data_IF_567740655979
#
_entry.id   IF_567740655979
#
_cell.length_a   1.000
_cell.length_b   1.000
_cell.length_c   1.000
_cell.angle_alpha   90.00
_cell.angle_beta   90.00
_cell.angle_gamma   90.00
#
_symmetry.space_group_name_H-M   'P 1'
#
loop_
_entity.id
_entity.type
_entity.pdbx_description
1 polymer ?
#
# COMPACT_ATOMS: atom_id res chain seq x y z
N UNK A 1 26.54 13.53 -22.96
CA UNK A 1 25.40 13.32 -21.99
C UNK A 1 24.95 12.41 -23.07
N UNK A 2 24.15 11.17 -22.75
CA UNK A 2 23.05 10.81 -22.81
C UNK A 2 21.82 11.93 -22.97
N UNK A 3 21.17 12.32 -23.98
CA UNK A 3 19.86 12.73 -23.88
C UNK A 3 18.55 12.36 -23.58
N UNK A 4 18.77 11.17 -23.87
CA UNK A 4 17.81 10.09 -24.03
C UNK A 4 17.07 8.98 -22.60
N UNK A 5 15.97 8.87 -22.60
CA UNK A 5 15.73 7.49 -21.55
C UNK A 5 16.28 6.34 -21.51
N UNK A 6 16.86 6.46 -20.51
CA UNK A 6 17.87 4.75 -20.85
C UNK A 6 17.11 3.24 -21.18
N UNK A 7 15.73 3.79 -20.83
CA UNK A 7 15.22 2.80 -21.28
C UNK A 7 13.79 3.06 -21.00
N UNK A 8 12.45 2.23 -22.35
CA UNK A 8 11.21 1.97 -22.64
C UNK A 8 10.55 1.73 -20.85
N UNK A 9 9.45 3.07 -21.12
CA UNK A 9 8.49 1.81 -20.06
C UNK A 9 7.71 0.37 -20.03
N UNK A 10 7.95 -0.36 -21.43
CA UNK A 10 7.60 -1.99 -21.87
C UNK A 10 8.87 -2.67 -20.80
N UNK A 11 9.98 -2.12 -21.29
CA UNK A 11 11.42 -2.47 -20.28
C UNK A 11 11.46 -2.71 -19.24
N UNK A 12 10.79 -1.87 -18.19
CA UNK A 12 10.70 -1.89 -17.35
C UNK A 12 9.43 -3.23 -16.63
N UNK A 13 8.75 -2.97 -17.07
CA UNK A 13 7.66 -4.18 -16.85
C UNK A 13 8.08 -5.26 -17.34
N UNK A 14 8.69 -5.66 -18.23
CA UNK A 14 9.40 -6.85 -18.38
C UNK A 14 10.92 -7.03 -17.47
N UNK A 15 11.29 -6.22 -16.72
CA UNK A 15 11.78 -6.22 -15.92
C UNK A 15 11.65 -6.49 -14.59
N UNK A 16 10.10 -5.98 -14.30
CA UNK A 16 9.87 -6.33 -12.82
C UNK A 16 9.21 -7.68 -13.15
N UNK A 17 8.42 -8.48 -14.17
CA UNK A 17 8.05 -9.83 -14.48
C UNK A 17 9.46 -10.57 -14.09
N UNK A 18 10.17 -10.59 -14.63
CA UNK A 18 11.75 -11.45 -14.93
C UNK A 18 12.27 -11.14 -13.10
N UNK A 19 12.40 -10.45 -12.31
CA UNK A 19 12.80 -10.55 -10.86
C UNK A 19 12.06 -11.06 -10.38
N UNK A 20 10.20 -10.65 -10.07
CA UNK A 20 9.33 -11.18 -9.38
C UNK A 20 9.87 -10.72 -7.91
N UNK A 21 8.84 -11.07 -7.02
CA UNK A 21 9.20 -10.49 -5.36
C UNK A 21 10.59 -11.03 -4.89
N UNK A 22 11.13 -12.16 -5.48
CA UNK A 22 12.17 -12.22 -4.84
C UNK A 22 13.17 -11.32 -5.60
N UNK A 23 13.63 -10.90 -6.31
CA UNK A 23 14.71 -10.26 -7.43
C UNK A 23 14.19 -8.80 -6.53
N UNK A 24 13.18 -8.31 -6.07
CA UNK A 24 12.39 -6.95 -5.09
C UNK A 24 13.25 -7.40 -4.11
N UNK A 25 13.28 -7.86 -2.95
CA UNK A 25 13.34 -8.17 -2.04
C UNK A 25 15.17 -8.53 -1.77
N UNK A 26 16.22 -8.90 -3.16
CA UNK A 26 17.07 -8.92 -3.22
C UNK A 26 17.87 -7.14 -3.54
N UNK A 27 16.86 -6.61 -3.95
CA UNK A 27 17.24 -5.05 -4.52
C UNK A 27 17.02 -4.03 -2.94
N UNK A 28 16.03 -4.77 -2.13
CA UNK A 28 15.60 -4.03 -0.95
C UNK A 28 17.06 -4.78 -0.06
N UNK A 29 17.55 -6.02 -0.04
CA UNK A 29 18.63 -6.40 0.83
C UNK A 29 19.95 -5.40 0.44
N UNK A 30 20.37 -5.19 -0.69
CA UNK A 30 21.92 -4.67 -1.47
C UNK A 30 21.27 -3.54 -0.64
N UNK A 31 20.45 -2.58 -0.34
CA UNK A 31 19.95 -1.28 -0.20
C UNK A 31 20.47 -0.82 1.79
N UNK A 32 19.63 -2.30 2.41
CA UNK A 32 20.03 -2.12 4.04
C UNK A 32 21.45 -2.39 3.57
N UNK A 33 22.05 -2.95 3.38
CA UNK A 33 23.91 -2.98 3.18
C UNK A 33 24.57 -1.80 3.14
N UNK A 34 24.42 -1.05 2.44
CA UNK A 34 24.72 0.55 2.29
C UNK A 34 24.59 1.41 3.68
N UNK A 35 23.91 0.99 4.41
CA UNK A 35 23.68 1.24 6.15
C UNK A 35 25.06 0.38 7.07
N UNK A 36 25.47 -0.71 6.12
CA UNK A 36 26.53 -1.08 7.57
C UNK A 36 25.56 -2.38 8.80
N UNK A 37 26.08 -1.68 10.06
CA UNK A 37 26.24 -2.29 11.10
C UNK A 37 25.00 -1.51 11.50
N UNK A 38 25.05 -0.38 11.11
CA UNK A 38 24.00 0.82 11.61
C UNK A 38 21.83 0.32 11.21
N UNK A 39 22.23 -0.17 10.46
CA UNK A 39 20.60 -1.21 10.00
C UNK A 39 20.53 -2.37 11.11
N UNK A 40 21.54 -2.85 11.52
CA UNK A 40 21.47 -4.11 12.64
C UNK A 40 21.21 -3.61 13.96
N UNK A 41 19.81 -3.12 13.95
CA UNK A 41 19.48 -2.36 15.72
C UNK A 41 18.94 -3.66 15.98
N UNK A 42 19.12 -3.82 17.54
CA UNK A 42 17.98 -4.55 18.41
C UNK A 42 16.55 -4.31 18.34
N UNK A 43 16.25 -3.30 18.80
CA UNK A 43 14.80 -2.89 18.87
C UNK A 43 14.45 -2.04 17.17
N UNK A 44 12.91 -2.49 16.65
CA UNK A 44 12.62 -1.52 15.44
C UNK A 44 10.99 -1.36 15.64
N UNK A 45 10.63 -0.55 14.76
CA UNK A 45 9.34 -0.29 15.09
C UNK A 45 8.40 -0.53 14.18
N UNK A 46 7.51 -0.87 14.07
CA UNK A 46 6.50 -1.72 12.94
C UNK A 46 5.28 -0.96 13.04
N UNK A 47 4.92 -0.71 12.08
CA UNK A 47 3.33 -0.14 11.51
C UNK A 47 2.85 -0.57 10.53
N UNK A 48 1.36 -0.86 10.11
CA UNK A 48 0.33 -1.14 9.35
C UNK A 48 -0.06 -0.22 8.61
N UNK A 49 0.30 -0.16 6.77
CA UNK A 49 -0.49 1.07 5.85
C UNK A 49 -0.90 0.53 5.26
N UNK A 50 -1.73 1.20 4.31
CA UNK A 50 -2.83 0.44 3.36
C UNK A 50 -1.89 1.13 1.55
N UNK A 51 -1.86 0.46 1.09
CA UNK A 51 -0.99 0.51 -0.34
C UNK A 51 -2.59 0.61 -1.30
N UNK A 52 -2.38 2.19 -1.82
CA UNK A 52 -3.92 1.93 -2.05
C UNK A 52 -3.30 2.08 -3.73
N UNK A 53 -4.76 0.99 -4.82
CA UNK A 53 -4.67 0.99 -5.61
C UNK A 53 -5.40 1.86 -6.64
N UNK A 54 -4.50 2.31 -7.79
CA UNK A 54 -4.85 2.83 -8.96
C UNK A 54 -6.54 2.42 -9.38
N UNK A 55 -7.49 2.19 -8.61
CA UNK A 55 -8.63 2.10 -8.93
C UNK A 55 -9.63 3.78 -8.53
N UNK A 56 -11.10 3.65 -10.03
CA UNK A 56 -11.60 4.85 -9.46
C UNK A 56 -12.65 4.83 -8.00
N UNK A 57 -12.88 5.87 -6.97
CA UNK A 57 -13.24 5.25 -6.02
C UNK A 57 -14.76 4.26 -6.05
N UNK A 58 -15.04 3.15 -5.16
CA UNK A 58 -15.98 2.33 -5.83
C UNK A 58 -17.38 2.82 -5.56
N UNK A 59 -18.37 2.90 -6.23
CA UNK A 59 -20.10 2.64 -6.06
C UNK A 59 -20.39 1.39 -6.85
N UNK A 60 -21.39 1.04 -6.29
CA UNK A 60 -22.32 0.06 -7.06
C UNK A 60 -22.74 0.24 -8.35
N UNK A 61 -22.98 1.58 -8.15
CA UNK A 61 -23.48 2.09 -9.99
C UNK A 61 -22.41 2.31 -11.01
N UNK A 62 -21.14 2.85 -9.98
CA UNK A 62 -19.90 2.92 -10.85
C UNK A 62 -19.37 1.47 -11.59
N UNK A 63 -19.68 0.31 -10.80
CA UNK A 63 -18.82 -0.77 -10.77
C UNK A 63 -19.93 -1.50 -12.05
N UNK A 64 -21.34 -1.67 -11.76
CA UNK A 64 -22.37 -1.87 -12.88
C UNK A 64 -22.14 -0.90 -14.42
N UNK A 65 -21.70 0.22 -14.12
CA UNK A 65 -21.51 0.53 -15.77
C UNK A 65 -19.92 -0.24 -16.12
N UNK A 66 -18.93 0.06 -15.59
CA UNK A 66 -17.75 -0.64 -15.78
C UNK A 66 -18.15 -2.39 -16.28
N UNK A 67 -18.92 -2.91 -15.96
CA UNK A 67 -19.70 -4.13 -16.30
C UNK A 67 -20.36 -4.18 -17.17
N UNK A 68 -21.22 -2.93 -17.52
CA UNK A 68 -21.98 -2.91 -18.83
C UNK A 68 -20.44 -2.95 -19.99
N UNK A 69 -19.96 -1.79 -19.83
CA UNK A 69 -19.43 -1.68 -21.12
C UNK A 69 -17.83 -2.68 -20.99
N UNK A 70 -17.07 -3.30 -19.92
CA UNK A 70 -16.28 -4.58 -20.47
C UNK A 70 -17.41 -5.68 -21.00
N UNK A 71 -18.25 -5.72 -20.65
CA UNK A 71 -19.31 -6.96 -21.01
C UNK A 71 -19.43 -6.45 -22.87
N UNK A 72 -19.75 -5.30 -23.12
CA UNK A 72 -19.83 -5.04 -24.31
C UNK A 72 -18.67 -5.23 -25.47
N UNK A 73 -17.94 -4.59 -24.65
CA UNK A 73 -16.20 -5.14 -25.56
C UNK A 73 -15.84 -6.66 -25.52
N UNK A 74 -16.10 -7.48 -24.31
CA UNK A 74 -16.43 -8.79 -24.75
C UNK A 74 -17.11 -9.75 -25.21
N UNK A 75 -18.36 -9.30 -25.15
CA UNK A 75 -19.49 -9.89 -26.15
C UNK A 75 -18.85 -9.65 -27.72
N UNK A 76 -18.28 -8.43 -28.21
CA UNK A 76 -17.83 -8.51 -29.38
C UNK A 76 -16.56 -9.51 -29.84
N UNK A 77 -15.73 -9.76 -28.98
CA UNK A 77 -14.88 -10.26 -28.87
C UNK A 77 -14.94 -12.90 -28.62
N UNK A 78 -16.37 -12.61 -28.16
CA UNK A 78 -17.10 -14.07 -28.33
C UNK A 78 -18.21 -14.16 -29.62
N UNK A 79 -18.39 -12.98 -30.30
CA UNK A 79 -19.68 -13.04 -31.33
C UNK A 79 -20.77 -12.96 -30.81
N UNK A 80 -21.21 -12.33 -29.42
CA UNK A 80 -22.22 -12.10 -29.02
C UNK A 80 -23.10 -11.05 -29.64
N UNK A 81 -24.12 -11.21 -30.61
CA UNK A 81 -25.10 -10.35 -30.65
C UNK A 81 -26.00 -9.69 -29.57
N UNK A 82 -25.38 -8.47 -28.70
CA UNK A 82 -26.25 -7.16 -27.84
C UNK A 82 -27.07 -6.60 -28.46
N UNK A 83 -28.15 -6.32 -28.09
CA UNK A 83 -29.34 -6.13 -28.76
C UNK A 83 -29.20 -3.84 -28.61
N UNK A 84 -28.22 -3.71 -27.72
CA UNK A 84 -27.59 -2.67 -28.08
C UNK A 84 -26.31 -2.35 -26.83
N UNK A 85 -25.75 -1.13 -27.67
CA UNK A 85 -23.93 -1.11 -27.11
C UNK A 85 -24.00 -0.25 -25.79
N UNK A 86 -25.10 0.38 -25.61
CA UNK A 86 -25.63 1.17 -24.60
C UNK A 86 -24.17 2.51 -24.55
N UNK A 87 -23.48 2.67 -25.36
CA UNK A 87 -22.46 4.02 -25.15
C UNK A 87 -23.60 5.26 -25.07
N UNK A 88 -24.72 5.58 -25.15
CA UNK A 88 -24.98 6.78 -24.75
C UNK A 88 -26.07 6.81 -23.79
N UNK A 89 -26.63 5.28 -23.33
CA UNK A 89 -27.38 4.92 -21.88
C UNK A 89 -26.54 5.11 -21.00
N UNK A 90 -25.17 4.43 -20.80
CA UNK A 90 -24.28 4.07 -19.52
C UNK A 90 -23.91 6.10 -19.32
N UNK A 91 -23.38 6.66 -20.14
CA UNK A 91 -23.32 7.96 -19.77
C UNK A 91 -24.21 9.02 -19.07
N UNK A 92 -25.74 8.76 -19.73
CA UNK A 92 -26.63 9.31 -19.43
C UNK A 92 -27.15 8.64 -17.45
N UNK A 93 -27.13 7.64 -17.52
CA UNK A 93 -27.19 7.24 -16.41
C UNK A 93 -26.24 7.36 -14.98
N UNK A 94 -25.03 7.69 -15.90
CA UNK A 94 -24.39 7.81 -14.81
C UNK A 94 -23.83 9.69 -14.20
N UNK A 95 -24.69 10.22 -15.46
CA UNK A 95 -24.78 11.87 -14.67
C UNK A 95 -26.02 11.90 -14.11
N UNK A 96 -26.99 10.91 -14.40
CA UNK A 96 -28.15 11.05 -13.07
C UNK A 96 -28.11 10.60 -11.97
N UNK A 97 -26.73 10.48 -11.06
CA UNK A 97 -25.93 10.09 -9.88
C UNK A 97 -25.97 11.72 -9.17
N UNK A 98 -25.56 12.95 -9.99
CA UNK A 98 -25.21 13.82 -9.72
C UNK A 98 -26.69 14.71 -8.96
N UNK A 99 -26.49 15.56 -8.36
CA UNK A 99 -28.03 15.91 -7.73
C UNK A 99 -28.39 15.48 -6.65
N UNK A 100 -27.89 13.91 -5.88
CA UNK A 100 -28.60 13.20 -5.11
C UNK A 100 -28.52 14.18 -3.50
N UNK A 101 -27.97 15.34 -3.59
CA UNK A 101 -28.41 15.97 -2.52
C UNK A 101 -29.56 16.34 -1.80
N UNK A 102 -30.54 16.49 -3.33
CA UNK A 102 -32.12 17.11 -3.12
C UNK A 102 -32.80 15.56 -3.02
N UNK A 103 -33.98 15.92 -2.20
CA UNK A 103 -35.22 14.63 -2.59
C UNK A 103 -35.44 13.91 -4.03
N UNK A 104 -35.85 14.50 -4.83
CA UNK A 104 -35.44 14.78 -6.57
C UNK A 104 -34.72 13.81 -6.97
N UNK A 105 -33.87 14.40 -6.81
CA UNK A 105 -32.42 14.09 -7.15
C UNK A 105 -31.71 12.48 -6.47
N UNK A 106 -31.83 12.34 -5.21
CA UNK A 106 -31.64 11.13 -4.99
C UNK A 106 -32.67 9.93 -5.58
N UNK A 107 -34.21 10.39 -5.54
CA UNK A 107 -35.00 9.48 -6.33
C UNK A 107 -34.73 9.02 -7.66
N UNK A 108 -34.34 10.24 -8.28
CA UNK A 108 -33.79 10.03 -9.96
C UNK A 108 -32.48 9.15 -9.92
N UNK A 109 -31.11 9.31 -9.06
CA UNK A 109 -30.15 8.60 -9.24
C UNK A 109 -30.51 7.13 -8.63
N UNK A 110 -31.60 6.87 -7.60
CA UNK A 110 -31.75 5.46 -7.15
C UNK A 110 -32.41 4.68 -9.03
N UNK A 111 -33.00 5.38 -9.21
CA UNK A 111 -33.87 4.66 -10.26
C UNK A 111 -32.88 4.55 -11.34
N UNK A 112 -31.62 5.35 -11.56
CA UNK A 112 -30.55 5.53 -12.97
C UNK A 112 -29.79 4.63 -12.17
N UNK A 113 -29.70 4.12 -11.13
CA UNK A 113 -29.10 2.57 -10.44
C UNK A 113 -29.07 1.44 -10.40
N UNK A 114 -30.99 1.57 -10.36
CA UNK A 114 -31.32 -0.01 -10.63
C UNK A 114 -31.39 -0.12 -12.06
N UNK A 115 -31.77 0.76 -13.02
CA UNK A 115 -31.82 0.63 -14.33
C UNK A 115 -30.51 -0.18 -14.76
N UNK A 116 -28.89 0.54 -13.93
CA UNK A 116 -27.99 -0.01 -14.86
C UNK A 116 -27.53 -1.20 -14.49
N UNK A 117 -27.57 -1.68 -13.06
CA UNK A 117 -27.93 -3.38 -12.66
C UNK A 117 -28.30 -4.13 -13.12
N UNK A 118 -29.78 -3.43 -13.89
CA UNK A 118 -30.61 -4.57 -14.85
C UNK A 118 -29.86 -4.74 -15.96
N UNK A 119 -29.57 -3.59 -16.45
CA UNK A 119 -28.51 -4.09 -17.49
C UNK A 119 -27.49 -4.20 -17.58
N UNK A 120 -26.71 -4.22 -16.67
CA UNK A 120 -25.31 -5.02 -16.25
C UNK A 120 -25.51 -6.60 -16.44
N UNK A 121 -26.95 -6.91 -15.37
CA UNK A 121 -26.93 -8.29 -14.98
C UNK A 121 -27.86 -8.62 -16.28
N UNK A 122 -28.39 -8.12 -17.74
CA UNK A 122 -28.45 -8.97 -18.61
C UNK A 122 -27.66 -9.52 -19.76
N UNK A 123 -26.46 -7.97 -19.92
CA UNK A 123 -24.73 -8.72 -20.78
C UNK A 123 -24.47 -9.41 -20.11
N UNK A 124 -24.38 -9.48 -18.79
CA UNK A 124 -23.53 -10.82 -17.76
C UNK A 124 -24.13 -12.58 -18.28
N UNK A 125 -25.54 -12.41 -18.06
CA UNK A 125 -26.51 -13.69 -18.72
C UNK A 125 -26.27 -14.24 -19.96
N UNK A 126 -26.00 -13.31 -21.13
CA UNK A 126 -25.80 -13.40 -21.88
C UNK A 126 -24.09 -13.81 -22.36
N UNK A 127 -22.99 -13.14 -21.26
CA UNK A 127 -21.99 -13.36 -21.85
C UNK A 127 -21.57 -15.22 -20.70
N UNK A 128 -22.26 -15.11 -19.99
CA UNK A 128 -22.40 -16.37 -19.04
C UNK A 128 -22.59 -17.62 -19.72
N UNK A 129 -23.70 -17.31 -20.55
CA UNK A 129 -24.25 -18.70 -21.76
C UNK A 129 -22.87 -18.72 -22.74
N UNK A 130 -22.35 -17.83 -23.25
CA UNK A 130 -21.43 -17.74 -24.54
C UNK A 130 -19.96 -18.17 -24.03
N UNK A 131 -19.20 -17.37 -23.24
CA UNK A 131 -17.90 -17.41 -22.40
C UNK A 131 -17.64 -18.80 -22.14
N UNK A 132 -16.49 -19.69 -23.03
CA UNK A 132 -16.29 -21.05 -22.43
C UNK A 132 -15.59 -20.74 -20.89
N UNK A 133 -15.97 -22.13 -20.17
CA UNK A 133 -15.69 -22.70 -19.03
C UNK A 133 -14.20 -22.19 -19.35
N UNK A 134 -13.34 -22.86 -19.74
CA UNK A 134 -11.57 -22.63 -20.06
C UNK A 134 -11.34 -22.00 -20.15
N UNK A 135 -12.08 -20.39 -21.10
CA UNK A 135 -11.73 -19.08 -21.37
C UNK A 135 -11.63 -18.16 -20.32
N UNK A 136 -9.90 -17.52 -20.22
CA UNK A 136 -9.66 -16.64 -19.67
C UNK A 136 -10.77 -15.48 -19.42
N UNK A 137 -11.44 -14.97 -20.47
CA UNK A 137 -12.35 -13.87 -19.53
C UNK A 137 -13.52 -15.17 -18.48
N UNK A 138 -13.45 -15.94 -18.51
CA UNK A 138 -14.64 -16.42 -17.39
C UNK A 138 -14.70 -15.96 -16.01
N UNK A 139 -13.13 -15.73 -15.46
CA UNK A 139 -13.23 -15.26 -14.80
C UNK A 139 -13.54 -13.86 -14.34
N UNK A 140 -13.56 -13.05 -15.55
CA UNK A 140 -14.22 -11.54 -15.61
C UNK A 140 -15.97 -11.79 -15.33
N UNK A 141 -16.39 -12.87 -16.36
CA UNK A 141 -18.03 -13.43 -16.24
C UNK A 141 -18.02 -13.38 -14.43
N UNK A 142 -17.91 -14.67 -13.49
CA UNK A 142 -17.61 -14.87 -12.56
C UNK A 142 -17.83 -13.35 -11.68
N UNK A 143 -16.57 -12.71 -11.62
CA UNK A 143 -16.20 -11.37 -10.91
C UNK A 143 -17.50 -10.36 -10.87
N UNK A 144 -17.65 -10.41 -12.23
CA UNK A 144 -19.12 -9.44 -12.49
C UNK A 144 -20.07 -10.00 -11.57
N UNK A 145 -20.53 -11.87 -11.65
CA UNK A 145 -21.79 -12.18 -11.28
C UNK A 145 -21.95 -11.72 -9.86
N UNK A 146 -20.59 -11.84 -9.05
CA UNK A 146 -19.71 -11.46 -7.32
C UNK A 146 -20.71 -10.37 -7.61
N UNK A 147 -19.81 -9.35 -8.11
CA UNK A 147 -20.57 -7.63 -7.82
C UNK A 147 -21.98 -7.13 -8.41
N UNK A 148 -22.93 -7.98 -9.21
CA UNK A 148 -23.99 -8.15 -9.10
C UNK A 148 -24.71 -8.58 -8.10
N UNK A 149 -24.47 -9.08 -7.23
CA UNK A 149 -24.81 -10.28 -6.46
C UNK A 149 -24.98 -10.05 -4.94
N UNK A 150 -23.86 -9.22 -4.92
CA UNK A 150 -23.43 -8.44 -3.54
C UNK A 150 -24.37 -7.69 -2.64
N UNK A 151 -24.30 -7.75 -1.47
CA UNK A 151 -25.57 -6.88 -0.70
C UNK A 151 -24.15 -5.64 0.27
N UNK A 152 -24.84 -4.76 0.58
CA UNK A 152 -24.57 -3.91 1.49
C UNK A 152 -23.76 -4.32 3.02
N UNK A 153 -24.27 -5.56 2.79
CA UNK A 153 -23.52 -6.14 4.94
C UNK A 153 -22.73 -7.09 4.05
N UNK A 154 -22.18 -7.84 2.95
CA UNK A 154 -21.44 -8.91 2.86
C UNK A 154 -20.41 -8.56 3.44
N UNK A 155 -19.46 -8.94 4.29
CA UNK A 155 -17.99 -9.15 4.66
C UNK A 155 -16.84 -8.58 3.38
N UNK A 156 -16.89 -9.75 2.64
CA UNK A 156 -16.12 -9.89 1.47
C UNK A 156 -16.56 -9.40 0.21
N UNK A 157 -16.85 -8.18 0.11
CA UNK A 157 -17.24 -7.34 -1.12
C UNK A 157 -15.74 -7.36 -2.60
N UNK A 158 -16.23 -7.08 -3.67
CA UNK A 158 -15.26 -7.06 -4.85
C UNK A 158 -15.22 -5.14 -4.67
N UNK A 159 -14.27 -4.68 -5.22
CA UNK A 159 -14.93 -2.92 -5.09
C UNK A 159 -13.67 -3.01 -6.58
N UNK A 160 -13.41 -3.47 -7.20
CA UNK A 160 -12.90 -3.39 -8.03
C UNK A 160 -13.21 -4.71 -9.47
N UNK A 161 -13.51 -4.37 -11.05
CA UNK A 161 -13.89 -4.93 -11.90
C UNK A 161 -11.98 -6.35 -11.98
N UNK A 162 -11.42 -5.33 -12.43
CA UNK A 162 -10.14 -5.50 -13.05
C UNK A 162 -9.22 -6.02 -11.57
N UNK A 163 -8.91 -5.31 -10.95
CA UNK A 163 -8.58 -5.56 -9.29
C UNK A 163 -9.38 -6.47 -7.93
N UNK A 164 -9.64 -7.71 -8.32
CA UNK A 164 -11.17 -8.15 -7.20
C UNK A 164 -10.28 -8.10 -6.05
N UNK A 165 -9.23 -8.09 -5.67
CA UNK A 165 -7.95 -8.65 -4.27
C UNK A 165 -8.10 -7.30 -3.57
N UNK A 166 -8.45 -6.15 -4.18
CA UNK A 166 -8.65 -5.00 -3.22
C UNK A 166 -9.61 -5.16 -2.70
N UNK A 167 -9.07 -4.83 -0.52
CA UNK A 167 -9.67 -4.55 0.63
C UNK A 167 -10.47 -2.95 0.37
N UNK A 168 -11.35 -2.79 1.62
CA UNK A 168 -11.67 -1.69 1.99
C UNK A 168 -11.55 -1.30 3.05
N UNK A 169 -10.34 -0.43 3.55
CA UNK A 169 -10.16 -0.43 5.04
C UNK A 169 -10.66 0.78 4.99
N UNK A 170 -11.17 1.12 6.43
CA UNK A 170 -11.40 2.77 7.51
C UNK A 170 -10.27 2.62 8.51
N UNK A 171 -9.85 3.93 8.38
CA UNK A 171 -8.78 4.09 9.31
C UNK A 171 -9.24 5.40 10.14
N UNK A 172 -10.78 6.05 9.90
CA UNK A 172 -11.39 6.75 10.88
C UNK A 172 -10.50 8.39 10.64
N UNK A 173 -9.88 8.59 9.70
CA UNK A 173 -9.55 9.64 8.96
C UNK A 173 -10.64 10.74 8.71
N UNK A 174 -10.84 12.16 9.11
CA UNK A 174 -12.01 12.82 9.10
C UNK A 174 -11.94 13.40 7.10
N UNK A 175 -10.90 13.89 6.75
CA UNK A 175 -10.84 13.34 5.43
C UNK A 175 -11.00 12.03 4.47
N UNK A 176 -10.46 11.29 4.95
CA UNK A 176 -10.12 10.19 4.10
C UNK A 176 -11.12 8.86 5.00
N UNK A 177 -12.60 8.49 4.70
CA UNK A 177 -13.11 7.87 5.49
C UNK A 177 -12.20 6.47 5.35
N UNK A 178 -12.67 5.66 3.92
CA UNK A 178 -12.36 4.62 3.14
C UNK A 178 -11.03 4.80 2.21
N UNK A 179 -9.82 3.88 2.68
CA UNK A 179 -8.68 3.56 1.62
C UNK A 179 -9.27 2.30 0.89
N UNK A 180 -8.95 2.59 -0.18
CA UNK A 180 -8.87 0.63 -1.35
C UNK A 180 -7.32 0.16 -1.98
N UNK A 181 -7.22 -0.37 -1.26
CA UNK A 181 -5.79 -1.10 -1.75
C UNK A 181 -5.55 -2.32 -0.81
N UNK A 182 -4.30 -2.39 -0.61
CA UNK A 182 -3.59 -4.04 0.13
C UNK A 182 -3.11 -3.08 0.99
N UNK A 183 -3.59 -4.60 2.10
CA UNK A 183 -2.49 -4.11 3.89
C UNK A 183 -1.05 -4.54 3.01
N UNK A 184 0.00 -3.37 4.07
CA UNK A 184 1.26 -3.46 4.18
C UNK A 184 2.01 -3.26 5.21
N UNK A 185 2.50 -3.97 6.07
CA UNK A 185 3.32 -4.00 7.15
C UNK A 185 5.03 -3.49 6.25
N UNK A 186 5.11 -2.60 7.41
CA UNK A 186 6.51 -1.88 7.11
C UNK A 186 7.28 -1.98 8.58
N UNK A 187 8.79 -2.79 8.59
CA UNK A 187 9.76 -2.14 10.02
C UNK A 187 10.54 -1.29 9.08
N UNK A 188 11.10 -1.04 10.41
CA UNK A 188 11.87 -0.18 10.49
C UNK A 188 13.54 0.23 11.51
N UNK A 189 14.50 0.51 11.62
CA UNK A 189 15.30 0.58 12.53
C UNK A 189 14.85 1.41 13.61
N UNK A 190 14.25 1.66 14.66
CA UNK A 190 14.15 2.65 15.76
C UNK A 190 14.86 4.01 15.40
N UNK A 191 16.26 3.89 15.28
CA UNK A 191 17.12 5.12 15.34
C UNK A 191 17.56 5.76 14.25
N UNK A 192 17.89 4.38 13.53
CA UNK A 192 18.68 5.23 11.90
C UNK A 192 18.05 4.81 11.01
N UNK A 193 16.24 4.69 11.36
CA UNK A 193 15.07 4.73 10.25
C UNK A 193 15.37 4.25 8.91
N UNK A 194 16.18 2.97 9.25
CA UNK A 194 16.77 2.61 7.77
C UNK A 194 15.44 0.76 7.70
N UNK A 195 14.73 1.03 6.44
CA UNK A 195 13.46 0.05 6.11
C UNK A 195 14.08 -1.20 6.64
N UNK A 196 13.75 -2.19 6.96
CA UNK A 196 14.24 -3.30 7.12
C UNK A 196 13.39 -4.63 6.62
N UNK A 197 12.03 -4.35 6.31
CA UNK A 197 11.21 -4.93 6.11
C UNK A 197 9.67 -4.45 5.39
N UNK A 198 9.50 -5.06 4.18
CA UNK A 198 8.31 -4.19 3.76
C UNK A 198 7.38 -5.50 3.05
N UNK A 199 6.24 -6.12 4.14
CA UNK A 199 5.37 -6.87 3.60
C UNK A 199 4.08 -6.66 3.00
N UNK A 200 3.55 -7.19 1.58
CA UNK A 200 2.17 -7.04 1.93
C UNK A 200 1.82 -8.11 1.90
N UNK A 201 0.60 -7.85 2.61
CA UNK A 201 -0.60 -8.94 3.65
C UNK A 201 -1.84 -8.92 2.20
N UNK A 202 -1.79 -10.79 1.81
CA UNK A 202 -2.51 -11.34 0.80
C UNK A 202 -3.93 -10.73 1.41
N UNK A 203 -4.27 -10.66 2.73
CA UNK A 203 -5.67 -10.34 2.93
C UNK A 203 -5.72 -9.40 3.97
N UNK A 204 -6.47 -8.61 4.35
CA UNK A 204 -7.00 -7.93 5.21
C UNK A 204 -6.99 -7.69 6.91
N UNK A 205 -6.43 -8.97 7.07
CA UNK A 205 -6.17 -9.75 8.64
C UNK A 205 -6.25 -8.66 9.48
N UNK A 206 -6.16 -9.38 11.01
CA UNK A 206 -5.27 -8.72 12.06
C UNK A 206 -4.26 -7.72 12.12
N UNK A 207 -3.81 -6.84 12.49
CA UNK A 207 -2.10 -6.57 12.72
C UNK A 207 -1.60 -7.33 13.03
N UNK A 208 -1.46 -8.09 13.96
CA UNK A 208 -0.94 -9.06 14.79
C UNK A 208 -0.09 -10.28 13.85
N UNK A 209 -1.32 -10.29 13.07
CA UNK A 209 -1.01 -11.53 12.30
C UNK A 209 -0.07 -11.19 10.89
N UNK A 210 0.41 -10.03 10.47
CA UNK A 210 1.51 -9.47 9.82
C UNK A 210 2.31 -9.22 10.22
N UNK A 211 2.67 -9.66 11.44
CA UNK A 211 3.85 -9.75 12.45
C UNK A 211 5.40 -10.46 12.02
N UNK A 212 4.78 -11.51 12.08
CA UNK A 212 5.55 -13.13 11.89
C UNK A 212 6.49 -13.26 10.41
N UNK A 213 5.15 -12.91 9.28
CA UNK A 213 5.69 -12.83 7.89
C UNK A 213 6.43 -12.25 7.85
N UNK A 214 6.36 -10.24 8.54
CA UNK A 214 7.13 -9.58 8.41
C UNK A 214 8.37 -9.88 8.77
N UNK A 215 8.90 -10.23 10.03
CA UNK A 215 9.64 -10.38 10.63
C UNK A 215 10.63 -11.18 10.00
N UNK A 216 9.93 -12.46 9.61
CA UNK A 216 10.55 -12.99 8.87
C UNK A 216 11.29 -12.86 7.43
N UNK A 217 10.68 -11.94 7.01
CA UNK A 217 11.14 -11.26 5.94
C UNK A 217 12.14 -10.35 5.88
N UNK A 218 12.33 -9.96 7.42
CA UNK A 218 13.46 -8.90 7.73
C UNK A 218 14.66 -9.71 8.05
N UNK A 219 14.60 -11.23 8.57
CA UNK A 219 15.50 -12.28 8.36
C UNK A 219 16.23 -12.51 7.73
N UNK A 220 15.66 -12.73 6.72
CA UNK A 220 16.03 -13.23 5.03
C UNK A 220 16.48 -12.28 4.26
N UNK A 221 15.89 -11.01 4.24
CA UNK A 221 16.52 -9.85 3.70
C UNK A 221 18.08 -8.66 4.45
N UNK A 222 17.22 -8.80 5.72
CA UNK A 222 18.77 -7.79 6.42
C UNK A 222 19.77 -9.02 7.07
N UNK A 223 19.40 -10.25 7.43
CA UNK A 223 20.65 -11.06 7.31
C UNK A 223 20.37 -11.05 9.37
N UNK A 224 19.31 -10.90 9.78
CA UNK A 224 19.14 -11.04 11.48
C UNK A 224 17.72 -10.93 11.73
N UNK A 225 16.84 -10.99 13.00
CA UNK A 225 16.15 -10.68 13.41
C UNK A 225 16.16 -10.06 14.83
N UNK A 226 15.34 -9.09 14.85
CA UNK A 226 15.51 -7.97 15.58
C UNK A 226 14.93 -8.71 16.80
N UNK A 227 15.40 -8.59 18.46
CA UNK A 227 15.17 -8.54 19.88
C UNK A 227 14.09 -8.29 20.11
N UNK A 228 13.29 -7.00 19.79
CA UNK A 228 12.09 -6.49 20.10
C UNK A 228 11.32 -4.86 19.25
N UNK A 229 10.26 -6.26 18.40
CA UNK A 229 9.52 -4.98 18.00
C UNK A 229 8.78 -3.81 18.15
N UNK A 230 8.29 -2.91 18.13
CA UNK A 230 7.46 -1.99 19.09
C UNK A 230 6.61 -1.58 18.10
N UNK A 231 5.18 -1.63 18.23
CA UNK A 231 4.22 -1.44 17.10
C UNK A 231 2.81 -0.80 18.17
N UNK A 232 2.29 -0.55 17.46
CA UNK A 232 1.23 0.33 17.81
C UNK A 232 -0.05 -0.83 18.90
N UNK A 233 -1.46 -0.02 19.01
CA UNK A 233 -2.25 -0.63 19.40
C UNK A 233 -2.79 -2.18 18.76
N UNK A 234 -2.65 -1.54 17.24
CA UNK A 234 -3.34 -2.94 16.33
C UNK A 234 -2.40 -4.42 16.47
N UNK A 235 -1.64 -4.11 17.26
CA UNK A 235 -0.58 -5.48 17.83
C UNK A 235 -0.75 -6.23 18.81
N UNK A 236 -1.91 -5.61 19.69
CA UNK A 236 -1.79 -6.30 21.12
C UNK A 236 -2.33 -8.40 20.59
N UNK A 237 -2.22 -8.41 21.97
CA UNK A 237 -2.43 -9.60 22.24
C UNK A 237 -1.34 -10.84 21.63
N UNK A 238 -0.15 -10.25 21.43
CA UNK A 238 1.03 -11.29 21.29
C UNK A 238 2.05 -10.69 22.03
N UNK A 239 2.95 -10.71 23.02
CA UNK A 239 3.66 -10.65 23.74
C UNK A 239 5.38 -10.82 23.29
N UNK A 240 5.08 -11.90 22.09
CA UNK A 240 6.28 -12.56 21.69
C UNK A 240 5.83 -13.24 20.24
N UNK A 241 6.61 -12.77 18.97
CA UNK A 241 6.67 -13.15 18.35
C UNK A 241 7.80 -14.14 17.67
N UNK A 242 7.85 -15.60 17.57
CA UNK A 242 8.69 -16.23 17.78
C UNK A 242 10.17 -16.02 18.98
N UNK A 243 10.86 -15.61 18.69
CA UNK A 243 12.43 -14.57 19.55
C UNK A 243 12.13 -13.42 19.76
N UNK A 244 11.29 -12.70 19.09
CA UNK A 244 11.18 -11.16 19.28
C UNK A 244 10.19 -11.18 20.43
N UNK A 245 10.52 -10.38 21.27
CA UNK A 245 9.53 -9.44 22.23
C UNK A 245 8.92 -8.11 21.59
N UNK A 246 7.57 -8.71 21.69
CA UNK A 246 6.70 -7.42 21.15
C UNK A 246 6.09 -6.40 22.04
N UNK A 247 6.39 -5.38 22.08
CA UNK A 247 5.77 -4.37 22.90
C UNK A 247 5.27 -3.22 21.97
N UNK A 248 3.91 -3.76 22.67
CA UNK A 248 2.99 -2.45 22.42
C UNK A 248 2.25 -1.49 23.47
N UNK A 249 1.49 -0.21 23.22
CA UNK A 249 1.14 1.14 24.34
C UNK A 249 0.10 0.08 24.80
N UNK A 250 0.53 -0.42 26.66
CA UNK A 250 -0.34 -1.01 27.32
C UNK A 250 -1.18 -0.03 28.29
N UNK A 251 -1.96 -0.32 29.10
CA UNK A 251 -2.62 0.79 30.11
C UNK A 251 -1.37 0.15 30.81
N UNK A 252 -0.78 1.53 31.52
CA UNK A 252 0.28 1.64 32.61
C UNK A 252 -0.25 0.85 33.75
N UNK A 253 0.55 0.45 34.13
CA UNK A 253 0.45 -0.36 35.22
C UNK A 253 0.27 0.85 36.59
N UNK A 254 -0.81 0.71 37.13
CA UNK A 254 -1.50 1.46 38.20
C UNK A 254 -0.29 2.00 39.05
N UNK A 255 0.32 1.28 39.67
CA UNK A 255 1.21 1.63 40.76
C UNK A 255 2.66 1.85 39.89
N UNK A 256 2.73 2.11 38.79
CA UNK A 256 4.12 2.27 38.25
C UNK A 256 4.74 3.53 38.47
N UNK A 257 6.27 3.80 39.29
CA UNK A 257 7.03 4.57 39.46
C UNK A 257 7.01 5.56 38.02
N UNK A 258 7.21 6.78 38.70
CA UNK A 258 7.46 7.93 38.03
C UNK A 258 9.13 7.89 36.49
N UNK A 259 9.53 7.00 37.38
CA UNK A 259 10.58 6.60 36.26
C UNK A 259 10.00 5.47 35.43
N UNK A 260 9.46 4.65 35.74
CA UNK A 260 8.81 3.78 35.04
C UNK A 260 7.89 4.25 33.76
N UNK A 261 7.17 4.64 33.86
CA UNK A 261 5.78 5.87 33.17
C UNK A 261 6.71 6.66 32.33
N UNK A 262 8.37 7.77 32.83
CA UNK A 262 8.88 7.97 31.76
C UNK A 262 9.86 7.16 30.79
N UNK A 263 10.15 6.55 31.18
CA UNK A 263 10.85 4.93 30.56
C UNK A 263 9.94 4.64 29.11
N UNK A 264 8.94 3.95 29.86
CA UNK A 264 7.70 3.72 28.63
C UNK A 264 7.79 5.02 27.64
N UNK A 265 7.16 6.07 27.90
CA UNK A 265 6.82 6.90 27.46
C UNK A 265 8.38 7.61 26.04
N UNK A 266 9.35 7.52 26.88
CA UNK A 266 10.45 7.60 26.09
C UNK A 266 10.71 6.44 24.87
N UNK A 267 10.15 5.23 25.04
CA UNK A 267 10.30 4.14 24.27
C UNK A 267 9.37 4.07 23.04
N UNK A 268 7.65 4.94 23.47
CA UNK A 268 6.98 4.35 22.34
C UNK A 268 7.03 6.23 21.91
N UNK A 269 7.72 7.18 22.61
CA UNK A 269 7.80 8.06 21.62
C UNK A 269 8.91 7.61 20.51
N UNK A 270 9.37 7.29 20.56
CA UNK A 270 10.71 6.91 19.23
C UNK A 270 9.46 5.90 18.15
N UNK A 271 8.89 5.38 18.38
CA UNK A 271 7.59 4.58 18.03
C UNK A 271 6.90 5.67 16.45
N UNK A 272 6.60 6.67 16.83
CA UNK A 272 6.23 8.08 16.34
C UNK A 272 7.03 8.19 14.85
N UNK A 273 8.29 8.20 15.16
CA UNK A 273 9.17 8.00 13.82
C UNK A 273 8.63 7.20 12.79
N UNK A 274 8.13 6.31 12.53
CA UNK A 274 7.71 5.50 11.74
C UNK A 274 6.80 6.11 10.82
N UNK A 275 5.76 6.71 11.48
CA UNK A 275 4.90 7.36 10.84
C UNK A 275 5.20 8.52 9.24
N UNK A 276 6.31 9.25 9.72
CA UNK A 276 7.26 10.08 8.89
C UNK A 276 7.41 9.21 7.43
N UNK A 277 8.19 8.21 8.00
CA UNK A 277 9.16 7.11 6.89
C UNK A 277 7.65 6.40 6.04
N UNK A 278 6.92 6.13 6.75
CA UNK A 278 5.54 5.78 5.74
C UNK A 278 4.87 7.14 5.33
N UNK A 279 4.92 8.00 5.69
CA UNK A 279 4.37 9.25 4.89
C UNK A 279 5.53 8.94 3.56
N UNK A 280 6.80 9.59 3.72
CA UNK A 280 7.81 10.16 2.75
C UNK A 280 7.86 8.62 1.70
N UNK A 281 7.07 7.09 2.26
CA UNK A 281 6.95 6.01 1.10
C UNK A 281 6.16 6.39 0.30
N UNK A 282 4.91 6.98 0.89
CA UNK A 282 3.83 7.51 -0.22
C UNK A 282 3.94 8.87 -0.91
N UNK A 283 4.58 9.90 -0.36
CA UNK A 283 4.70 10.99 -1.09
C UNK A 283 5.78 11.28 -2.44
N UNK A 284 6.83 10.34 -1.78
CA UNK A 284 8.01 10.76 -2.34
C UNK A 284 8.66 9.47 -3.75
N UNK A 285 7.89 8.15 -2.78
CA UNK A 285 7.99 7.04 -3.42
C UNK A 285 7.63 5.89 -4.10
N UNK A 286 6.06 6.58 -4.31
CA UNK A 286 4.49 6.07 -5.16
C UNK A 286 4.29 5.15 -4.63
N UNK A 287 4.13 5.24 -3.27
CA UNK A 287 3.33 3.79 -2.54
C UNK A 287 1.84 4.22 -2.12
N UNK A 288 1.43 5.94 -2.21
CA UNK A 288 0.19 5.96 -2.46
C UNK A 288 -0.63 5.91 -3.05
N UNK A 289 0.05 4.92 -4.05
CA UNK A 289 -1.15 4.89 -5.62
C UNK A 289 -0.14 3.69 -6.09
N UNK A 290 -0.63 2.37 -6.07
CA UNK A 290 -0.15 1.50 -6.76
C UNK A 290 -0.72 1.09 -8.44
N UNK A 291 0.14 1.32 -9.22
CA UNK A 291 -0.21 1.12 -10.70
C UNK A 291 -0.27 -0.67 -10.72
N UNK A 292 0.46 -1.11 -10.06
CA UNK A 292 1.10 -2.77 -10.88
C UNK A 292 -0.30 -3.56 -10.21
N UNK A 293 -0.91 -4.63 -10.57
CA UNK A 293 -1.69 -5.53 -10.90
C UNK A 293 -1.56 -6.30 -10.05
N UNK A 294 -2.47 -6.70 -9.41
CA UNK A 294 -2.45 -8.33 -8.49
C UNK A 294 -1.48 -8.41 -7.45
N UNK A 295 -1.85 -9.30 -6.33
CA UNK A 295 -0.85 -9.52 -4.85
C UNK A 295 0.59 -8.84 -5.47
N UNK A 296 1.47 -10.04 -6.25
CA UNK A 296 2.56 -10.10 -7.30
C UNK A 296 3.35 -8.18 -7.33
N UNK A 297 2.55 -7.72 -8.00
CA UNK A 297 2.64 -5.97 -7.89
C UNK A 297 1.98 -5.24 -6.77
N UNK A 298 1.84 -5.61 -5.52
CA UNK A 298 1.61 -5.19 -4.63
C UNK A 298 2.53 -5.61 -3.72
N UNK A 299 3.15 -6.33 -3.30
CA UNK A 299 4.70 -6.64 -3.22
C UNK A 299 5.59 -5.96 -3.98
N UNK A 300 5.78 -6.11 -5.27
CA UNK A 300 7.00 -4.94 -5.92
C UNK A 300 7.10 -4.01 -5.71
N UNK A 301 5.44 -3.25 -5.82
CA UNK A 301 5.83 -1.69 -5.60
C UNK A 301 6.19 -1.52 -3.83
N UNK A 302 5.56 -2.20 -2.96
CA UNK A 302 6.29 -2.03 -1.44
C UNK A 302 7.34 -2.15 -1.56
N UNK A 303 8.27 -3.17 -1.90
CA UNK A 303 9.60 -3.42 -1.68
C UNK A 303 10.47 -2.57 -2.15
N UNK A 304 10.05 -2.27 -3.62
CA UNK A 304 10.92 -0.94 -4.18
C UNK A 304 10.78 0.22 -4.14
N UNK A 305 9.48 0.60 -3.55
CA UNK A 305 9.68 1.87 -2.91
C UNK A 305 10.30 1.77 -1.59
N UNK A 306 10.47 1.05 -0.61
CA UNK A 306 11.39 0.38 0.39
C UNK A 306 12.47 0.77 0.03
N UNK A 307 12.99 -0.26 -0.89
CA UNK A 307 14.38 -0.22 -1.44
C UNK A 307 14.82 1.43 -1.89
N UNK A 308 14.10 2.35 -2.16
CA UNK A 308 14.13 3.51 -3.00
C UNK A 308 14.50 4.19 -1.69
N UNK A 309 14.07 4.20 -0.47
CA UNK A 309 13.98 4.84 0.44
C UNK A 309 14.97 5.06 1.17
N UNK A 310 15.98 3.60 1.36
CA UNK A 310 17.07 2.81 2.01
C UNK A 310 18.06 4.36 1.60
N UNK A 311 18.59 4.31 0.01
CA UNK A 311 19.27 5.03 -0.51
C UNK A 311 19.44 6.51 0.03
N UNK A 312 18.38 7.12 -0.68
CA UNK A 312 18.03 8.43 0.35
C UNK A 312 18.31 9.03 1.44
N UNK A 313 18.15 8.11 2.32
CA UNK A 313 18.22 8.08 3.73
C UNK A 313 20.13 8.38 3.59
N UNK A 314 20.51 7.41 3.51
CA UNK A 314 21.76 6.87 3.38
C UNK A 314 22.51 8.52 2.79
N UNK A 315 22.25 8.63 1.22
CA UNK A 315 22.73 10.09 0.89
C UNK A 315 22.77 11.42 1.52
N UNK A 316 21.19 11.27 2.25
CA UNK A 316 21.10 12.50 3.08
C UNK A 316 22.26 12.42 4.64
N UNK A 317 22.58 11.40 4.92
CA UNK A 317 23.53 11.55 6.19
C UNK A 317 24.93 11.58 5.46
N UNK A 318 24.93 11.09 4.06
CA UNK A 318 26.62 11.42 3.65
C UNK A 318 26.64 12.96 3.82
N UNK A 319 25.83 13.54 3.02
CA UNK A 319 25.63 15.00 2.61
C UNK A 319 25.91 15.95 4.20
N UNK A 320 25.04 15.52 4.95
CA UNK A 320 25.26 15.93 6.55
C UNK A 320 26.55 16.19 7.23
N UNK A 321 27.50 14.61 7.06
CA UNK A 321 28.67 14.84 7.02
C UNK A 321 29.34 15.57 6.51
N UNK A 322 29.69 15.73 5.03
CA UNK A 322 30.03 16.49 4.44
C UNK A 322 30.17 17.96 4.70
N UNK A 323 28.81 18.45 4.63
CA UNK A 323 28.48 19.72 5.45
C UNK A 323 29.34 20.39 6.86
N UNK A 324 29.16 19.30 7.73
CA UNK A 324 29.55 19.62 8.45
C UNK A 324 31.40 18.84 8.92
N UNK A 325 31.82 18.30 8.31
CA UNK A 325 33.45 18.37 7.92
C UNK A 325 33.94 19.72 7.07
N UNK A 326 33.10 20.33 6.42
CA UNK A 326 33.54 21.54 5.18
C UNK A 326 33.15 23.14 6.69
N UNK A 327 32.13 22.62 7.65
CA UNK A 327 31.73 23.67 8.64
C UNK A 327 33.21 23.54 9.93
N UNK A 328 33.75 22.36 10.21
CA UNK A 328 34.85 22.63 10.87
C UNK A 328 36.44 22.74 9.71
N UNK A 329 36.45 22.38 8.95
CA UNK A 329 37.66 22.90 8.26
C UNK A 329 37.55 24.66 8.14
N UNK A 330 36.18 25.19 7.53
CA UNK A 330 36.22 26.71 7.92
C UNK A 330 36.34 27.65 9.11
N UNK A 331 35.98 26.68 10.21
CA UNK A 331 36.34 27.27 11.47
C UNK A 331 38.12 26.77 11.86
N UNK A 332 38.68 25.72 11.21
CA UNK A 332 40.40 25.65 11.87
C UNK A 332 40.88 27.04 10.87
N UNK A 333 40.53 27.03 9.34
CA UNK A 333 40.84 27.87 8.23
C UNK A 333 40.77 29.43 8.97
N UNK A 334 39.90 29.78 9.72
CA UNK A 334 39.54 30.93 10.66
C UNK A 334 40.20 31.30 11.81
N UNK A 335 40.64 30.06 13.15
CA UNK A 335 40.86 30.41 13.80
C UNK A 335 42.79 30.80 14.04
N UNK A 336 43.27 29.80 12.35
CA UNK A 336 44.38 29.80 11.90
C UNK A 336 44.88 30.92 11.38
N UNK A 337 44.04 32.34 11.05
CA UNK A 337 44.57 33.74 10.52
C UNK A 337 44.30 34.54 11.92
N UNK A 338 43.73 33.89 12.57
CA UNK A 338 43.88 35.26 13.74
C UNK A 338 44.31 34.26 15.46
N UNK A 339 45.81 33.90 15.13
CA UNK A 339 46.59 33.82 16.31
C UNK A 339 46.33 34.61 17.51
N UNK A 340 45.61 33.97 18.87
CA UNK A 340 45.33 35.06 19.93
C UNK A 340 47.18 35.62 20.51
N UNK A 341 47.17 37.23 20.85
CA UNK A 341 48.46 37.66 21.14
C UNK A 341 48.50 36.64 22.81
N UNK A 342 49.80 36.75 22.87
CA UNK A 342 50.33 36.55 24.17
C UNK A 342 49.57 37.16 25.52
#
# INVERSE_FOLDING_TARGET
>A
MQCGVPCDASELTHFRKRIGTAGAEKILAATIKLHGERAKEKEVVVDTTVQEKNITFPTDTKLAAKIVRGGVKMAGRHGVKLRQSFERTVPKLLAAQRGRRTKAGAARARKAARRLKTIAGRVVRQLDAAVPMESRDRRWVETAKKILSQKRSDSRKIYSLHEPEVYCMSKGKEHKKYEFGAKASVVAGKNGGVILGAYSLPENDYDGHALEPTLEQVERVAGYRPAVAIGDKGFRGQSHCGQTEVVTPGRGKKNASAYEKRKARKRFRRRAAIEPRIGHLKSDFRLDRNFLKGQVGDAINLLMAAAASNPSLWMRQVLLRLVWALRIFQQKCQSAQYPLPA
#
